data_IF_019750662956
#
_entry.id   IF_019750662956
#
_cell.length_a   1.000
_cell.length_b   1.000
_cell.length_c   1.000
_cell.angle_alpha   90.00
_cell.angle_beta   90.00
_cell.angle_gamma   90.00
#
_symmetry.space_group_name_H-M   'P 1'
#
loop_
_entity.id
_entity.type
_entity.pdbx_description
1 polymer ?
#
# COMPACT_ATOMS: atom_id res chain seq x y z
N UNK A 1 -18.69 16.70 -1.87
CA UNK A 1 -18.84 15.69 -2.06
C UNK A 1 -20.28 14.52 -2.00
N UNK A 2 -20.67 14.10 -2.57
CA UNK A 2 -22.00 13.33 -3.16
C UNK A 2 -22.13 12.39 -1.45
N UNK A 3 -23.66 12.19 -1.10
CA UNK A 3 -23.83 11.38 -0.07
C UNK A 3 -23.14 10.04 0.27
N UNK A 4 -22.97 9.13 -1.32
CA UNK A 4 -22.43 8.12 -1.05
C UNK A 4 -20.85 8.07 -0.81
N UNK A 5 -20.13 9.06 -1.35
CA UNK A 5 -19.24 9.19 -1.37
C UNK A 5 -17.93 9.20 0.51
N UNK A 6 -19.52 10.10 1.39
CA UNK A 6 -19.42 10.65 2.80
C UNK A 6 -19.92 9.24 3.39
N UNK A 7 -20.57 8.66 2.98
CA UNK A 7 -20.79 7.42 3.48
C UNK A 7 -20.06 6.40 3.34
N UNK A 8 -19.31 5.95 2.40
CA UNK A 8 -18.15 5.06 2.12
C UNK A 8 -17.13 5.30 2.62
N UNK A 9 -17.10 6.85 3.24
CA UNK A 9 -15.40 6.84 4.01
C UNK A 9 -15.75 6.82 5.31
N UNK A 10 -17.28 7.51 5.83
CA UNK A 10 -17.70 7.18 7.33
C UNK A 10 -17.38 5.48 7.72
N UNK A 11 -18.13 5.06 6.80
CA UNK A 11 -18.03 3.31 6.77
C UNK A 11 -16.82 2.75 6.99
N UNK A 12 -16.09 3.32 6.06
CA UNK A 12 -14.43 2.79 5.96
C UNK A 12 -13.80 3.40 7.82
N UNK A 13 -14.28 4.10 7.86
CA UNK A 13 -13.56 4.87 9.60
C UNK A 13 -13.93 4.13 10.73
N UNK A 14 -15.45 3.61 10.84
CA UNK A 14 -16.23 2.86 11.56
C UNK A 14 -15.63 1.22 11.72
N UNK A 15 -15.18 0.74 10.12
CA UNK A 15 -15.15 -0.56 10.52
C UNK A 15 -13.89 -0.88 10.67
N UNK A 16 -12.57 -0.24 10.33
CA UNK A 16 -11.30 0.29 10.94
C UNK A 16 -11.45 0.41 12.12
N UNK A 17 -11.81 0.90 12.81
CA UNK A 17 -12.20 1.27 14.53
C UNK A 17 -12.30 0.25 15.00
N UNK A 18 -13.17 -0.56 14.37
CA UNK A 18 -13.69 -2.08 14.94
C UNK A 18 -12.91 -2.97 14.24
N UNK A 19 -12.26 -3.00 13.99
CA UNK A 19 -11.25 -4.09 13.31
C UNK A 19 -12.32 -5.21 12.60
N UNK A 20 -12.96 -4.46 11.89
CA UNK A 20 -13.97 -5.55 10.59
C UNK A 20 -13.50 -5.67 10.14
N UNK A 21 -13.48 -7.43 9.69
CA UNK A 21 -12.16 -7.68 8.42
C UNK A 21 -13.52 -8.29 7.28
N UNK A 22 -14.91 -8.07 7.87
CA UNK A 22 -16.10 -8.55 6.53
C UNK A 22 -16.55 -7.95 5.68
N UNK A 23 -16.32 -6.24 5.99
CA UNK A 23 -17.07 -4.99 5.43
C UNK A 23 -16.14 -4.67 4.09
N UNK A 24 -16.36 -3.43 4.09
CA UNK A 24 -15.97 -2.59 2.68
C UNK A 24 -14.72 -2.32 2.80
N UNK A 25 -14.11 -2.11 3.78
CA UNK A 25 -12.83 -1.69 4.47
C UNK A 25 -12.15 -2.78 3.98
N UNK A 26 -12.03 -4.05 4.56
CA UNK A 26 -11.65 -4.88 4.31
C UNK A 26 -11.37 -5.56 3.08
N UNK A 27 -12.17 -5.88 2.56
CA UNK A 27 -12.50 -5.65 1.20
C UNK A 27 -11.40 -4.87 0.40
N UNK A 28 -11.30 -3.56 0.33
CA UNK A 28 -11.00 -2.58 -0.22
C UNK A 28 -9.99 -2.47 0.00
N UNK A 29 -9.42 -2.87 1.08
CA UNK A 29 -7.76 -2.57 1.84
C UNK A 29 -7.17 -3.80 0.71
N UNK A 30 -8.11 -5.04 0.62
CA UNK A 30 -7.18 -6.24 0.30
C UNK A 30 -6.95 -6.23 -1.20
N UNK A 31 -7.96 -5.70 -1.65
CA UNK A 31 -8.19 -5.91 -3.08
C UNK A 31 -7.09 -4.73 -4.23
N UNK A 32 -7.12 -3.55 -3.49
CA UNK A 32 -6.27 -2.82 -3.76
C UNK A 32 -5.26 -3.11 -3.89
N UNK A 33 -4.40 -3.59 -2.55
CA UNK A 33 -3.18 -3.97 -2.17
C UNK A 33 -2.57 -4.92 -3.18
N UNK A 34 -3.82 -5.75 -3.24
CA UNK A 34 -3.22 -6.93 -4.13
C UNK A 34 -3.10 -7.06 -5.79
N UNK A 35 -4.15 -5.79 -6.07
CA UNK A 35 -3.96 -5.47 -7.47
C UNK A 35 -3.07 -4.67 -7.89
N UNK A 36 -2.83 -3.72 -6.81
CA UNK A 36 -1.59 -2.48 -7.40
C UNK A 36 0.22 -3.69 -7.00
N UNK A 37 -0.03 -4.16 -5.93
CA UNK A 37 1.57 -4.83 -5.79
C UNK A 37 1.49 -5.88 -6.91
N UNK A 38 0.56 -6.72 -7.37
CA UNK A 38 0.68 -7.46 -8.87
C UNK A 38 1.25 -6.94 -9.95
N UNK A 39 0.67 -5.52 -10.38
CA UNK A 39 1.38 -4.72 -10.85
C UNK A 39 2.85 -4.51 -11.36
N UNK A 40 3.56 -4.55 -9.88
CA UNK A 40 4.09 -4.07 -9.78
C UNK A 40 5.02 -5.41 -9.44
N UNK A 41 4.47 -6.57 -9.82
CA UNK A 41 5.40 -7.76 -9.83
C UNK A 41 5.39 -8.69 -8.81
N UNK A 42 4.59 -8.39 -7.91
CA UNK A 42 3.98 -9.52 -6.41
C UNK A 42 3.67 -10.20 -7.04
N UNK A 43 4.48 -11.81 -6.19
CA UNK A 43 4.11 -12.98 -6.67
C UNK A 43 2.74 -13.51 -5.33
N UNK A 44 2.35 -12.65 -4.49
CA UNK A 44 1.32 -13.21 -3.65
C UNK A 44 0.36 -13.55 -4.10
N UNK A 45 -0.62 -14.08 -3.52
CA UNK A 45 -1.77 -14.92 -4.14
C UNK A 45 -2.66 -13.87 -3.06
N UNK A 46 -4.01 -13.78 -3.71
CA UNK A 46 -5.14 -13.54 -2.97
C UNK A 46 -5.23 -13.55 -1.20
N UNK A 47 -5.32 -15.15 -1.23
CA UNK A 47 -5.20 -15.55 0.08
C UNK A 47 -4.34 -15.15 0.82
N UNK A 48 -3.13 -14.64 0.41
CA UNK A 48 -1.85 -14.20 1.38
C UNK A 48 -2.17 -13.25 1.98
N UNK A 49 -2.55 -12.15 0.72
CA UNK A 49 -2.52 -10.88 1.17
C UNK A 49 -3.98 -10.86 1.42
N UNK A 50 -4.97 -11.31 1.95
CA UNK A 50 -6.14 -11.29 3.20
C UNK A 50 -5.46 -11.93 4.31
N UNK A 51 -4.61 -13.03 4.24
CA UNK A 51 -3.64 -13.12 5.38
C UNK A 51 -3.19 -12.42 6.42
N UNK A 52 -2.18 -11.92 5.44
CA UNK A 52 -1.33 -10.71 6.03
C UNK A 52 -2.27 -9.56 6.78
N UNK A 53 -3.21 -9.20 6.04
CA UNK A 53 -4.31 -7.98 6.02
C UNK A 53 -5.10 -8.42 7.74
N UNK A 54 -5.59 -9.59 7.40
CA UNK A 54 -5.83 -9.94 9.06
C UNK A 54 -5.56 -10.72 10.02
N UNK A 55 -4.64 -11.22 9.56
CA UNK A 55 -3.84 -11.76 10.62
C UNK A 55 -2.31 -10.85 10.85
N UNK A 56 -1.56 -10.38 9.77
CA UNK A 56 -0.26 -10.17 9.64
C UNK A 56 0.50 -11.45 9.80
N UNK A 57 -0.31 -12.53 9.50
CA UNK A 57 0.83 -13.91 9.26
C UNK A 57 0.66 -14.26 7.78
N UNK A 58 1.42 -14.85 6.97
CA UNK A 58 1.07 -15.81 5.81
C UNK A 58 0.18 -17.58 6.56
N UNK A 59 0.04 -18.10 6.01
CA UNK A 59 -0.57 -19.18 5.70
C UNK A 59 0.88 -20.46 6.23
N UNK A 60 -0.01 -21.15 7.06
CA UNK A 60 1.29 -22.37 7.76
C UNK A 60 2.10 -23.35 6.93
N UNK A 61 1.44 -23.59 5.70
CA UNK A 61 1.59 -24.40 4.46
C UNK A 61 1.80 -24.06 3.26
N UNK A 62 2.22 -22.63 3.47
CA UNK A 62 1.95 -21.67 2.04
C UNK A 62 3.69 -22.10 1.45
N UNK A 63 3.71 -21.85 -0.20
CA UNK A 63 4.72 -21.93 -0.94
C UNK A 63 5.70 -21.01 -0.67
N UNK A 64 6.61 -21.02 -1.72
CA UNK A 64 7.84 -20.03 -1.75
C UNK A 64 7.27 -18.08 -2.01
N UNK A 65 7.92 -17.38 -0.71
CA UNK A 65 7.64 -16.41 -1.31
C UNK A 65 9.15 -15.27 -1.16
N UNK A 66 8.63 -13.97 -1.55
CA UNK A 66 9.62 -13.25 -0.72
C UNK A 66 9.70 -12.23 -0.56
N UNK A 67 10.60 -11.78 0.55
CA UNK A 67 10.63 -11.04 1.21
C UNK A 67 9.77 -9.63 1.00
N UNK A 68 10.58 -8.76 0.21
CA UNK A 68 9.65 -7.98 -0.58
C UNK A 68 8.22 -7.35 -0.63
N UNK A 69 8.18 -9.14 -1.17
CA UNK A 69 6.45 -9.12 -1.67
C UNK A 69 5.61 -9.08 -0.33
N UNK A 70 6.02 -9.59 1.33
CA UNK A 70 5.14 -9.26 1.90
C UNK A 70 5.37 -7.76 2.85
N UNK A 71 6.67 -7.24 2.58
CA UNK A 71 6.57 -5.82 2.93
C UNK A 71 5.91 -4.63 2.04
N UNK A 72 6.21 -4.90 0.99
CA UNK A 72 5.48 -4.00 -0.14
C UNK A 72 3.47 -3.72 0.15
N UNK A 73 3.41 -5.00 0.31
CA UNK A 73 2.05 -5.32 0.55
C UNK A 73 1.62 -4.59 2.14
N UNK A 74 2.44 -4.80 3.37
CA UNK A 74 2.09 -4.32 4.39
C UNK A 74 2.18 -3.02 4.57
N UNK A 75 3.48 -2.48 3.21
CA UNK A 75 3.39 -0.74 3.01
C UNK A 75 2.06 -0.23 2.40
N UNK A 76 1.33 -0.99 1.85
CA UNK A 76 -0.36 -0.50 0.86
C UNK A 76 -0.93 -0.59 1.94
N UNK A 77 -0.84 -1.27 2.89
CA UNK A 77 -2.14 -1.43 3.84
C UNK A 77 -1.79 -0.03 5.01
N UNK A 78 -0.79 0.42 5.29
CA UNK A 78 -0.54 1.79 6.09
C UNK A 78 -0.62 3.10 5.39
N UNK A 79 -0.28 2.67 3.51
CA UNK A 79 -0.39 4.04 2.95
C UNK A 79 -2.30 4.39 2.57
N UNK A 80 -2.80 3.26 2.68
CA UNK A 80 -4.41 3.28 2.29
C UNK A 80 -5.19 3.97 3.63
N UNK A 81 -4.12 3.50 4.55
CA UNK A 81 -4.76 4.15 6.17
C UNK A 81 -4.41 5.84 6.32
N UNK A 82 -3.16 5.77 5.84
CA UNK A 82 -2.69 7.27 6.07
C UNK A 82 -3.46 8.06 4.82
N UNK A 83 -3.67 7.73 4.56
CA UNK A 83 -5.07 8.03 2.86
C UNK A 83 -6.55 8.56 3.59
N UNK A 84 -6.79 7.53 4.47
CA UNK A 84 -8.18 8.01 5.28
C UNK A 84 -7.95 9.02 6.10
N UNK A 85 -6.79 8.78 6.81
CA UNK A 85 -6.76 9.66 7.72
C UNK A 85 -6.53 11.50 6.95
N UNK A 86 -5.96 11.57 5.95
CA UNK A 86 -5.73 12.71 5.27
C UNK A 86 -6.45 13.06 4.65
N UNK A 87 -7.67 12.47 3.90
CA UNK A 87 -8.88 12.58 3.13
C UNK A 87 -9.01 14.62 2.87
N UNK A 88 -8.80 15.03 4.25
CA UNK A 88 -9.76 16.50 3.96
C UNK A 88 -8.53 17.40 3.95
N UNK A 89 -7.46 17.00 4.03
CA UNK A 89 -5.68 17.79 3.70
C UNK A 89 -5.53 18.03 2.25
N UNK A 90 -5.21 19.51 1.97
CA UNK A 90 -4.99 19.91 0.92
C UNK A 90 -3.89 18.71 0.29
N UNK A 91 -4.11 18.70 -0.75
CA UNK A 91 -3.28 17.65 -1.79
C UNK A 91 -1.78 18.59 -2.30
N UNK A 92 -0.83 18.05 -1.68
CA UNK A 92 0.59 18.68 -1.52
C UNK A 92 1.36 18.31 -1.80
N UNK A 93 2.81 18.47 -2.05
CA UNK A 93 4.03 17.76 -1.89
C UNK A 93 4.16 16.81 -0.78
N UNK A 94 4.42 17.67 0.11
CA UNK A 94 4.29 17.13 1.49
C UNK A 94 3.48 15.83 1.25
N UNK A 95 2.02 16.06 1.20
CA UNK A 95 1.25 14.72 1.72
C UNK A 95 1.76 13.67 0.83
N UNK A 96 2.29 13.97 -0.67
CA UNK A 96 2.28 12.55 -1.59
C UNK A 96 3.39 12.09 -0.85
N UNK A 97 4.71 12.76 -0.82
CA UNK A 97 5.83 12.38 -0.07
C UNK A 97 5.37 11.56 0.92
N UNK A 98 4.60 11.81 2.12
CA UNK A 98 3.79 11.25 3.30
C UNK A 98 3.39 10.35 2.88
N UNK A 99 3.08 9.98 2.11
CA UNK A 99 1.83 8.54 1.42
C UNK A 99 3.49 7.72 1.07
N UNK A 100 4.18 8.26 -0.30
CA UNK A 100 5.02 7.59 -0.41
C UNK A 100 5.99 7.08 0.59
N UNK A 101 6.37 7.81 1.92
CA UNK A 101 6.80 7.11 2.83
C UNK A 101 6.42 5.94 3.31
N UNK A 102 5.10 5.99 4.03
CA UNK A 102 4.59 4.78 4.40
C UNK A 102 4.42 3.60 3.46
N UNK A 103 4.47 3.80 2.48
CA UNK A 103 4.42 2.32 1.26
C UNK A 103 6.01 2.24 1.28
N UNK A 104 6.50 2.53 1.47
CA UNK A 104 7.75 2.14 1.37
C UNK A 104 8.84 2.23 2.28
N UNK A 105 8.83 2.52 3.39
CA UNK A 105 9.70 2.66 4.65
C UNK A 105 9.91 1.56 4.96
N UNK A 106 8.67 0.46 4.94
CA UNK A 106 9.10 -1.04 5.76
C UNK A 106 10.22 -1.60 4.63
N UNK A 107 10.33 -1.35 3.47
CA UNK A 107 10.94 -2.13 2.18
C UNK A 107 12.61 -2.27 2.37
N UNK A 108 12.68 -3.06 3.16
CA UNK A 108 14.15 -3.69 3.22
C UNK A 108 15.22 -3.34 1.85
N UNK A 109 14.83 -3.77 1.30
CA UNK A 109 15.82 -3.38 -0.52
C UNK A 109 15.84 -2.14 -0.89
N UNK A 110 14.80 -1.69 -1.04
CA UNK A 110 15.13 -0.06 -0.87
C UNK A 110 15.40 0.84 -0.77
N UNK A 111 15.56 0.49 0.67
CA UNK A 111 16.44 1.44 1.92
C UNK A 111 17.76 0.89 1.89
N UNK A 112 18.12 -0.38 1.70
CA UNK A 112 19.59 -0.60 1.48
C UNK A 112 20.08 -0.50 -0.14
N UNK A 113 19.47 -0.27 -0.94
CA UNK A 113 20.04 0.35 -2.00
C UNK A 113 20.09 2.03 -2.20
N UNK A 114 19.61 2.35 -1.09
CA UNK A 114 19.41 3.74 -0.94
C UNK A 114 18.53 4.26 -2.30
N UNK A 115 17.46 4.10 -2.34
CA UNK A 115 16.23 4.42 -3.24
C UNK A 115 15.49 5.46 -2.74
N UNK A 116 15.56 6.87 -2.73
CA UNK A 116 14.65 7.80 -2.40
C UNK A 116 13.03 6.93 -1.70
N UNK A 117 12.94 7.47 -0.46
CA UNK A 117 11.83 6.98 0.33
C UNK A 117 11.06 8.23 0.77
N UNK A 118 9.67 8.28 0.68
CA UNK A 118 9.34 9.67 0.68
C UNK A 118 9.88 10.90 0.21
N UNK A 119 10.45 10.87 -0.87
CA UNK A 119 10.89 11.98 -1.73
C UNK A 119 10.43 11.46 -3.24
N UNK A 120 11.03 12.83 -4.00
CA UNK A 120 10.92 11.88 -5.51
C UNK A 120 12.33 11.27 -6.01
N UNK A 121 12.59 10.58 -6.92
CA UNK A 121 13.46 9.98 -7.69
C UNK A 121 14.56 10.99 -7.91
N UNK A 122 15.68 10.70 -7.54
CA UNK A 122 16.91 11.23 -7.70
C UNK A 122 17.91 10.55 -8.55
N UNK A 123 17.67 9.35 -8.91
CA UNK A 123 18.13 8.48 -10.32
C UNK A 123 17.09 8.36 -10.92
N UNK A 124 18.22 8.25 -12.36
CA UNK A 124 17.51 7.92 -13.82
C UNK A 124 16.58 6.52 -13.64
N UNK A 125 15.63 6.62 -14.72
CA UNK A 125 14.81 5.19 -14.92
C UNK A 125 15.20 5.02 -16.63
N UNK A 126 15.70 3.84 -16.96
CA UNK A 126 15.91 3.40 -18.38
C UNK A 126 14.25 3.01 -18.85
N UNK A 127 14.38 3.87 -19.98
CA UNK A 127 13.00 3.28 -20.99
C UNK A 127 13.72 2.92 -21.95
N UNK A 128 13.54 2.13 -22.45
CA UNK A 128 14.66 1.32 -24.00
C UNK A 128 15.98 2.31 -23.78
N UNK A 129 15.91 3.32 -24.91
CA UNK A 129 17.36 3.25 -25.22
C UNK A 129 17.33 5.07 -24.54
N UNK A 130 16.25 5.21 -23.38
CA UNK A 130 16.21 6.67 -23.24
C UNK A 130 16.37 6.98 -22.05
N UNK A 131 17.23 7.61 -20.96
CA UNK A 131 17.06 8.09 -19.54
C UNK A 131 15.90 8.74 -19.20
N UNK A 132 15.03 8.89 -18.01
CA UNK A 132 13.98 9.68 -17.32
C UNK A 132 14.15 9.83 -16.13
N UNK A 133 13.41 10.53 -15.70
CA UNK A 133 13.84 10.99 -14.12
C UNK A 133 11.92 11.73 -13.76
N UNK A 134 11.85 11.39 -12.98
CA UNK A 134 10.53 11.14 -11.51
C UNK A 134 10.45 12.45 -10.98
#
# INVERSE_FOLDING_TARGET
MSEFKRWLIERFKIERKRFDRTGVYAYTQRAMAYNSNKIEGSTLTPEQTASLFDNGTLPVNDDYYRAKDVEEMNGHFLMFNHMLDTLEEELTENLIKRMHYELKSGVFEDRANGYAIGDYKKRPNMIGMYLTYD
#
